data_IF_415569717284
#
_entry.id   IF_415569717284
#
_cell.length_a   1.000
_cell.length_b   1.000
_cell.length_c   1.000
_cell.angle_alpha   90.00
_cell.angle_beta   90.00
_cell.angle_gamma   90.00
#
_symmetry.space_group_name_H-M   'P 1'
#
loop_
_entity.id
_entity.type
_entity.pdbx_description
1 polymer ?
#
# COMPACT_ATOMS: atom_id res chain seq x y z
N UNK A 1 -13.67 8.76 -27.99
CA UNK A 1 -13.39 7.57 -28.39
C UNK A 1 -12.18 7.74 -27.36
N UNK A 2 -12.71 6.95 -25.72
CA UNK A 2 -11.82 6.41 -24.88
C UNK A 2 -11.53 4.93 -24.82
N UNK A 3 -10.21 5.16 -24.25
CA UNK A 3 -9.24 4.20 -24.48
C UNK A 3 -9.36 3.17 -22.68
N UNK A 4 -10.21 1.61 -22.83
CA UNK A 4 -10.35 1.20 -21.31
C UNK A 4 -8.72 1.39 -21.08
N UNK A 5 -8.50 1.33 -19.31
CA UNK A 5 -7.76 1.27 -18.69
C UNK A 5 -7.52 -0.27 -18.48
N UNK A 6 -6.64 -1.24 -18.56
CA UNK A 6 -6.83 -2.75 -18.90
C UNK A 6 -6.07 -2.87 -17.56
N UNK A 7 -6.81 -3.45 -16.59
CA UNK A 7 -6.25 -4.25 -15.30
C UNK A 7 -5.98 -5.72 -15.86
N UNK A 8 -4.19 -5.40 -15.39
CA UNK A 8 -3.52 -6.32 -15.54
C UNK A 8 -3.58 -7.73 -14.56
N UNK A 9 -4.10 -8.57 -15.47
CA UNK A 9 -4.32 -9.86 -14.69
C UNK A 9 -3.40 -10.92 -14.37
N UNK A 10 -2.75 -10.98 -12.94
CA UNK A 10 -1.70 -11.80 -12.80
C UNK A 10 -2.20 -13.45 -13.01
N UNK A 11 -1.78 -14.55 -13.61
CA UNK A 11 -1.87 -15.84 -14.01
C UNK A 11 -0.92 -16.74 -13.18
N UNK A 12 -1.53 -17.52 -12.52
CA UNK A 12 -0.73 -18.67 -12.17
C UNK A 12 -1.01 -19.91 -12.60
N UNK A 13 -0.37 -20.12 -14.00
CA UNK A 13 -0.42 -21.12 -14.91
C UNK A 13 0.75 -22.57 -14.08
N UNK A 14 0.79 -24.02 -14.00
CA UNK A 14 1.26 -24.76 -13.46
C UNK A 14 1.84 -25.03 -14.96
N UNK A 15 3.11 -24.97 -15.52
CA UNK A 15 3.74 -25.79 -16.14
C UNK A 15 5.32 -26.37 -16.07
N UNK A 16 5.19 -27.69 -16.56
CA UNK A 16 5.89 -28.78 -16.29
C UNK A 16 7.75 -27.81 -16.25
N UNK A 17 8.18 -28.29 -15.65
CA UNK A 17 9.65 -28.51 -15.81
C UNK A 17 10.70 -28.84 -17.24
N UNK A 18 10.47 -27.33 -17.56
CA UNK A 18 11.98 -26.87 -18.25
C UNK A 18 13.03 -26.26 -17.72
N UNK A 19 14.29 -27.03 -17.74
CA UNK A 19 15.46 -26.74 -16.94
C UNK A 19 16.03 -25.03 -17.55
N UNK A 20 15.96 -24.59 -15.92
CA UNK A 20 15.99 -23.11 -15.54
C UNK A 20 17.42 -22.49 -16.15
N UNK A 21 17.69 -21.87 -17.45
CA UNK A 21 18.70 -21.50 -17.42
C UNK A 21 19.18 -20.40 -16.22
N UNK A 22 20.58 -20.61 -16.24
CA UNK A 22 21.23 -20.13 -14.84
C UNK A 22 20.72 -18.43 -15.27
N UNK A 23 20.06 -17.60 -14.43
CA UNK A 23 19.72 -16.61 -14.38
C UNK A 23 21.10 -15.47 -14.02
N UNK A 24 21.68 -14.63 -14.75
CA UNK A 24 22.70 -13.87 -14.38
C UNK A 24 22.55 -13.51 -12.97
N UNK A 25 24.11 -13.55 -11.97
CA UNK A 25 23.91 -13.06 -10.48
C UNK A 25 23.56 -11.58 -10.28
N UNK A 26 22.13 -11.69 -10.38
CA UNK A 26 21.59 -10.19 -10.36
C UNK A 26 22.54 -9.52 -8.65
N UNK A 27 22.47 -8.27 -8.90
CA UNK A 27 23.49 -7.46 -7.89
C UNK A 27 22.11 -7.36 -6.70
N UNK A 28 23.11 -7.96 -5.68
CA UNK A 28 22.32 -8.26 -4.23
C UNK A 28 22.46 -6.86 -3.09
N UNK A 29 21.41 -6.52 -2.68
CA UNK A 29 21.23 -5.35 -1.31
C UNK A 29 20.53 -5.68 -0.54
N UNK A 30 20.83 -5.93 0.91
CA UNK A 30 20.32 -6.28 1.83
C UNK A 30 19.59 -4.94 2.30
N UNK A 31 18.54 -5.31 3.21
CA UNK A 31 17.82 -3.99 4.54
C UNK A 31 17.67 -5.01 5.64
N UNK A 32 16.87 -4.20 6.11
CA UNK A 32 16.37 -4.78 7.61
C UNK A 32 15.55 -6.08 7.41
N UNK A 33 14.47 -6.13 6.25
CA UNK A 33 13.75 -7.15 6.43
C UNK A 33 13.93 -8.21 4.84
N UNK A 34 14.25 -7.72 3.52
CA UNK A 34 14.54 -7.78 2.09
C UNK A 34 16.16 -8.51 2.24
N UNK A 35 16.13 -9.31 1.17
CA UNK A 35 17.44 -9.49 0.36
C UNK A 35 16.93 -9.10 -1.15
N UNK A 36 17.20 -7.88 -1.67
CA UNK A 36 17.19 -7.57 -2.61
C UNK A 36 17.94 -7.74 -3.82
N UNK A 37 17.66 -8.56 -5.34
CA UNK A 37 18.40 -8.81 -6.27
C UNK A 37 18.03 -7.80 -7.47
N UNK A 38 18.76 -7.35 -7.99
CA UNK A 38 18.34 -6.28 -8.94
C UNK A 38 19.04 -5.72 -10.23
N UNK A 39 19.00 -5.48 -11.09
CA UNK A 39 19.72 -4.71 -12.34
C UNK A 39 19.16 -3.09 -12.53
N UNK A 40 18.39 -3.02 -11.66
CA UNK A 40 18.07 -1.37 -11.19
C UNK A 40 19.27 -0.57 -11.09
N UNK A 41 19.10 0.74 -11.46
CA UNK A 41 20.01 1.84 -11.38
C UNK A 41 20.00 2.09 -9.98
N UNK A 42 20.72 2.61 -9.04
CA UNK A 42 21.10 2.45 -7.78
C UNK A 42 19.94 3.28 -7.14
N UNK A 43 19.77 4.98 -8.03
CA UNK A 43 18.57 5.56 -7.43
C UNK A 43 17.49 4.78 -7.03
N UNK A 44 17.33 3.74 -8.38
CA UNK A 44 15.92 3.09 -7.72
C UNK A 44 16.22 1.93 -6.88
N UNK A 45 17.06 1.76 -6.68
CA UNK A 45 17.50 0.43 -5.58
C UNK A 45 17.21 1.03 -4.05
N UNK A 46 17.98 1.81 -3.86
CA UNK A 46 17.48 2.78 -2.86
C UNK A 46 16.16 3.18 -2.52
N UNK A 47 15.30 3.66 -3.62
CA UNK A 47 13.56 3.94 -3.31
C UNK A 47 13.31 2.57 -3.07
N UNK A 48 13.59 1.07 -3.45
CA UNK A 48 13.28 -0.01 -3.16
C UNK A 48 13.79 -0.82 -1.78
N UNK A 49 14.54 0.02 -1.82
CA UNK A 49 15.39 -0.09 -0.24
C UNK A 49 14.42 0.03 1.11
N UNK A 50 14.23 1.27 1.03
CA UNK A 50 13.60 2.00 1.67
C UNK A 50 11.76 1.61 1.76
N UNK A 51 11.58 1.49 0.90
CA UNK A 51 9.95 0.89 0.77
C UNK A 51 9.94 -0.12 1.03
N UNK A 52 10.06 -1.33 0.38
CA UNK A 52 10.33 -2.84 0.92
C UNK A 52 10.40 -2.76 2.70
N UNK A 53 11.05 -2.25 3.15
CA UNK A 53 11.71 -2.13 4.50
C UNK A 53 10.51 -1.42 5.51
N UNK A 54 10.10 -0.02 4.67
CA UNK A 54 8.77 0.44 5.46
C UNK A 54 7.46 -0.61 5.43
N UNK A 55 7.55 -1.13 4.33
CA UNK A 55 6.31 -2.04 3.40
C UNK A 55 6.24 -3.28 5.03
N UNK A 56 6.97 -3.89 5.14
CA UNK A 56 7.26 -4.76 6.20
C UNK A 56 7.25 -4.69 7.29
N UNK A 57 7.12 -3.31 7.75
CA UNK A 57 7.40 -2.52 9.18
C UNK A 57 5.53 -2.64 8.90
N UNK A 58 5.21 -1.95 8.22
CA UNK A 58 3.71 -1.71 8.11
C UNK A 58 2.64 -2.69 8.13
N UNK A 59 2.91 -3.90 8.09
CA UNK A 59 2.17 -5.07 7.89
C UNK A 59 2.63 -5.99 9.36
N UNK A 60 3.98 -6.18 9.29
CA UNK A 60 4.31 -6.61 11.18
C UNK A 60 3.09 -5.54 11.82
N UNK A 61 2.80 -3.99 11.96
CA UNK A 61 2.23 -3.35 12.69
C UNK A 61 0.47 -3.26 12.70
N UNK A 62 0.41 -3.65 11.68
CA UNK A 62 -0.70 -3.58 10.67
C UNK A 62 -1.76 -4.92 11.32
N UNK A 63 -1.03 -5.90 11.38
CA UNK A 63 -0.71 -7.76 11.77
C UNK A 63 -0.72 -7.94 13.27
N UNK A 64 -0.13 -7.31 13.73
CA UNK A 64 0.19 -7.22 15.34
C UNK A 64 -0.16 -8.18 16.56
N UNK A 65 -1.85 -8.10 15.89
CA UNK A 65 -3.15 -8.77 16.53
C UNK A 65 -2.85 -10.20 16.87
N UNK A 66 -2.74 -10.89 15.63
CA UNK A 66 -2.64 -12.09 14.81
C UNK A 66 -1.65 -12.64 14.08
N UNK A 67 -0.10 -11.42 13.50
CA UNK A 67 0.74 -11.93 12.84
C UNK A 67 2.25 -12.42 13.99
N UNK A 68 2.83 -13.49 13.64
CA UNK A 68 3.98 -13.55 14.18
C UNK A 68 4.78 -12.63 13.90
N UNK A 69 6.07 -13.05 14.00
CA UNK A 69 7.84 -11.97 14.17
C UNK A 69 8.58 -12.48 12.54
N UNK A 70 9.09 -11.97 12.27
CA UNK A 70 9.65 -11.61 10.59
C UNK A 70 11.27 -12.06 11.63
N UNK A 71 11.54 -13.50 10.87
CA UNK A 71 12.83 -14.02 11.53
C UNK A 71 13.65 -14.41 10.20
N UNK A 72 13.52 -14.26 9.00
CA UNK A 72 14.56 -13.90 8.23
C UNK A 72 14.42 -13.48 7.16
N UNK A 73 15.42 -12.83 6.71
CA UNK A 73 15.22 -11.45 5.50
C UNK A 73 14.63 -12.65 4.06
N UNK A 74 13.27 -11.75 3.36
CA UNK A 74 12.66 -12.55 2.28
C UNK A 74 13.91 -12.22 1.20
N UNK A 75 13.60 -13.10 0.38
CA UNK A 75 13.98 -12.86 -0.82
C UNK A 75 13.14 -11.49 -1.84
N UNK A 76 13.96 -10.87 -2.56
CA UNK A 76 12.83 -9.82 -3.78
C UNK A 76 13.93 -10.01 -4.38
N UNK A 77 13.31 -10.36 -5.55
CA UNK A 77 13.53 -9.68 -7.33
C UNK A 77 13.27 -9.02 -7.84
N UNK A 78 13.35 -8.17 -8.27
CA UNK A 78 12.99 -6.97 -8.69
C UNK A 78 13.64 -6.56 -10.57
N UNK A 79 13.06 -7.12 -11.23
CA UNK A 79 13.38 -6.85 -12.85
C UNK A 79 13.40 -5.28 -13.16
N UNK A 80 14.40 -4.58 -14.38
CA UNK A 80 13.75 -3.80 -15.19
C UNK A 80 13.49 -3.81 -16.45
N UNK A 81 13.44 -5.66 -16.76
CA UNK A 81 12.46 -6.10 -18.07
C UNK A 81 11.89 -6.97 -17.66
N UNK A 82 10.90 -7.04 -18.86
CA UNK A 82 9.83 -7.93 -18.77
C UNK A 82 10.25 -9.57 -18.76
N UNK A 83 10.75 -9.50 -19.60
CA UNK A 83 11.36 -10.71 -20.11
C UNK A 83 12.04 -11.32 -19.52
N UNK A 84 13.22 -10.91 -18.50
CA UNK A 84 13.99 -11.51 -17.71
C UNK A 84 13.00 -11.95 -16.31
N UNK A 85 12.58 -11.41 -16.13
CA UNK A 85 11.05 -11.49 -14.85
C UNK A 85 10.50 -12.98 -15.53
N UNK A 86 9.91 -13.20 -16.66
CA UNK A 86 9.57 -14.33 -17.68
C UNK A 86 9.91 -15.52 -17.17
N UNK A 87 11.57 -15.07 -17.96
CA UNK A 87 12.77 -16.24 -18.04
C UNK A 87 12.85 -16.44 -16.34
N UNK A 88 12.79 -15.90 -15.61
CA UNK A 88 12.91 -15.98 -14.14
C UNK A 88 12.02 -17.23 -13.37
N UNK A 89 11.06 -17.24 -14.14
CA UNK A 89 9.60 -18.23 -13.86
C UNK A 89 8.49 -17.51 -13.66
N UNK A 90 8.47 -15.82 -13.39
CA UNK A 90 7.67 -15.07 -14.10
C UNK A 90 6.45 -15.26 -14.54
N UNK A 91 5.53 -15.42 -14.05
CA UNK A 91 4.00 -15.79 -15.27
C UNK A 91 3.75 -14.87 -16.26
N UNK A 92 2.96 -15.15 -17.37
CA UNK A 92 3.36 -14.33 -18.45
C UNK A 92 1.97 -13.44 -18.02
N UNK A 93 2.08 -12.48 -18.62
CA UNK A 93 0.62 -11.52 -18.39
C UNK A 93 0.65 -10.96 -17.34
N UNK A 94 1.67 -11.10 -15.74
CA UNK A 94 1.88 -10.64 -14.28
C UNK A 94 3.23 -9.71 -14.60
N UNK A 95 3.13 -8.44 -13.95
CA UNK A 95 3.89 -7.86 -13.73
C UNK A 95 4.82 -8.48 -11.95
N UNK A 96 4.15 -9.12 -11.55
CA UNK A 96 4.87 -9.37 -10.02
C UNK A 96 3.94 -11.25 -9.96
N UNK A 97 4.66 -11.67 -8.60
CA UNK A 97 4.02 -12.96 -8.17
C UNK A 97 5.11 -13.01 -6.89
N UNK A 98 4.79 -13.68 -5.98
CA UNK A 98 4.88 -14.27 -4.88
C UNK A 98 4.90 -15.54 -4.70
N UNK A 99 5.96 -16.91 -5.51
CA UNK A 99 6.02 -17.84 -5.44
C UNK A 99 5.87 -18.86 -4.82
N UNK A 100 5.70 -18.38 -3.47
CA UNK A 100 6.22 -19.81 -2.40
C UNK A 100 7.70 -19.43 -1.55
N UNK A 101 8.59 -19.10 -2.60
CA UNK A 101 9.72 -18.84 -1.77
C UNK A 101 10.42 -17.17 -1.77
N UNK A 102 10.23 -16.64 -2.84
CA UNK A 102 10.43 -15.51 -3.22
C UNK A 102 9.55 -14.44 -3.85
N UNK A 103 9.07 -13.43 -3.59
CA UNK A 103 8.83 -12.30 -4.35
C UNK A 103 9.29 -11.80 -5.59
N UNK A 104 8.76 -11.64 -6.42
CA UNK A 104 9.11 -11.23 -8.33
C UNK A 104 8.63 -10.37 -8.50
N UNK A 105 9.10 -9.22 -9.07
CA UNK A 105 8.11 -8.08 -9.83
C UNK A 105 9.06 -7.63 -10.73
N UNK A 106 8.30 -6.46 -11.79
CA UNK A 106 8.61 -5.94 -12.92
C UNK A 106 8.63 -4.56 -12.18
N UNK A 107 10.10 -3.72 -12.63
CA UNK A 107 9.76 -2.08 -12.17
C UNK A 107 9.38 -1.70 -14.00
N UNK A 108 9.95 -2.15 -14.85
CA UNK A 108 10.16 -1.05 -16.22
C UNK A 108 11.18 0.03 -15.76
N UNK A 109 11.07 0.69 -17.14
CA UNK A 109 11.40 1.89 -17.28
C UNK A 109 11.74 2.89 -16.16
N UNK A 110 10.69 2.83 -15.34
CA UNK A 110 10.60 4.12 -14.10
C UNK A 110 9.45 2.89 -13.23
N UNK A 111 9.74 3.01 -11.90
CA UNK A 111 8.99 3.07 -10.29
C UNK A 111 8.06 3.84 -10.49
N UNK A 112 6.86 2.93 -11.18
CA UNK A 112 5.30 3.48 -10.50
C UNK A 112 4.29 3.07 -9.83
N UNK A 113 3.30 4.08 -9.47
CA UNK A 113 2.13 3.44 -8.31
C UNK A 113 1.69 2.37 -8.71
N UNK A 114 1.75 1.92 -10.00
CA UNK A 114 1.21 0.47 -10.66
C UNK A 114 2.22 -0.52 -9.60
N UNK A 115 3.62 -0.01 -10.16
CA UNK A 115 4.98 -0.97 -9.92
C UNK A 115 4.52 -1.20 -8.22
N UNK A 116 4.57 0.03 -7.32
CA UNK A 116 4.64 0.07 -6.30
C UNK A 116 3.29 -1.04 -5.52
N UNK A 117 2.01 -1.02 -6.22
CA UNK A 117 0.48 -1.53 -5.88
C UNK A 117 0.83 -2.94 -6.33
N UNK A 118 1.84 -3.39 -6.74
CA UNK A 118 2.26 -4.66 -7.33
C UNK A 118 3.25 -5.47 -6.15
N UNK A 119 4.23 -4.83 -5.86
CA UNK A 119 5.37 -5.14 -4.89
C UNK A 119 4.70 -5.41 -3.51
N UNK A 120 3.46 -4.46 -3.05
CA UNK A 120 3.04 -3.98 -2.21
C UNK A 120 2.27 -5.44 -1.81
N UNK A 121 1.35 -5.99 -3.05
CA UNK A 121 0.19 -7.15 -2.97
C UNK A 121 0.95 -8.61 -3.38
N UNK A 122 1.96 -8.60 -4.07
CA UNK A 122 2.85 -9.83 -3.80
C UNK A 122 3.62 -9.99 -2.28
N UNK A 123 4.09 -8.72 -1.97
CA UNK A 123 5.08 -8.76 -0.69
C UNK A 123 3.80 -8.98 0.35
N UNK A 124 2.77 -8.69 0.17
CA UNK A 124 1.59 -8.83 1.60
C UNK A 124 1.52 -10.94 1.24
N UNK A 125 1.53 -11.21 0.39
CA UNK A 125 1.47 -12.84 0.51
C UNK A 125 2.63 -13.05 0.75
N UNK A 126 4.02 -12.86 0.62
CA UNK A 126 4.72 -13.41 1.09
C UNK A 126 5.10 -13.24 2.62
N UNK A 127 4.62 -11.62 3.12
CA UNK A 127 4.60 -11.64 4.36
C UNK A 127 3.90 -12.58 5.08
N UNK A 128 2.29 -12.72 4.50
CA UNK A 128 1.53 -13.69 5.35
C UNK A 128 1.79 -14.95 5.39
N UNK A 129 2.57 -15.43 4.26
CA UNK A 129 2.68 -17.24 4.26
C UNK A 129 4.01 -17.21 5.44
N UNK A 130 4.60 -16.08 5.63
CA UNK A 130 6.47 -16.05 6.54
C UNK A 130 6.13 -16.30 7.85
N UNK A 131 4.40 -15.30 8.38
CA UNK A 131 4.23 -14.70 10.03
C UNK A 131 2.97 -15.28 10.45
N UNK A 132 1.86 -15.05 9.50
CA UNK A 132 0.83 -15.24 9.84
C UNK A 132 -0.17 -16.46 9.93
N UNK A 133 1.10 -17.79 9.12
CA UNK A 133 0.74 -19.01 9.20
C UNK A 133 -1.12 -19.68 8.93
N UNK A 134 -1.78 -20.88 9.16
CA UNK A 134 -2.64 -21.64 9.04
C UNK A 134 -3.29 -21.50 7.61
N UNK A 135 -4.46 -21.76 7.03
CA UNK A 135 -4.72 -21.68 5.94
C UNK A 135 -6.07 -20.93 5.71
N UNK A 136 -5.02 -19.75 4.88
CA UNK A 136 -6.24 -18.12 4.95
C UNK A 136 -6.89 -18.17 3.71
N UNK A 137 -8.39 -18.35 3.58
CA UNK A 137 -8.97 -18.26 2.77
C UNK A 137 -9.17 -17.11 1.42
N UNK A 138 -8.90 -17.43 0.15
CA UNK A 138 -8.68 -16.96 -0.76
C UNK A 138 -8.85 -15.39 -1.20
N UNK A 139 -10.50 -15.33 -0.38
CA UNK A 139 -10.92 -13.89 -0.67
C UNK A 139 -10.48 -13.31 0.46
N UNK A 140 -9.74 -13.74 1.93
CA UNK A 140 -9.36 -12.86 2.59
C UNK A 140 -7.66 -12.32 2.94
N UNK A 141 -6.93 -13.35 1.70
CA UNK A 141 -5.26 -13.69 1.29
C UNK A 141 -5.54 -11.98 0.34
N UNK A 142 -6.35 -12.68 -0.53
CA UNK A 142 -6.42 -11.29 -1.93
C UNK A 142 -6.95 -9.93 -1.80
N UNK A 143 -7.82 -10.15 -0.69
CA UNK A 143 -8.73 -8.61 -0.04
C UNK A 143 -7.22 -7.92 0.66
N UNK A 144 -6.61 -8.47 1.68
CA UNK A 144 -5.84 -8.07 2.39
C UNK A 144 -4.53 -7.38 1.22
N UNK A 145 -3.94 -8.34 0.09
CA UNK A 145 -2.98 -8.24 -0.75
C UNK A 145 -3.22 -6.66 -1.25
N UNK A 146 -4.47 -6.82 -1.69
CA UNK A 146 -5.53 -5.76 -2.04
C UNK A 146 -5.27 -4.16 -1.38
N UNK A 147 -5.98 -4.42 0.03
CA UNK A 147 -5.83 -3.55 0.58
C UNK A 147 -4.67 -2.63 1.03
N UNK A 148 -3.47 -3.75 1.11
CA UNK A 148 -2.28 -3.06 1.05
C UNK A 148 -1.54 -2.78 0.13
N UNK A 149 -1.97 -3.07 -0.91
CA UNK A 149 -1.73 -2.47 -2.59
C UNK A 149 -2.13 -1.38 -2.66
N UNK A 150 -3.12 -0.69 -2.33
CA UNK A 150 -3.61 0.65 -2.38
C UNK A 150 -3.06 1.44 -1.11
N UNK A 151 -1.81 1.15 -0.54
CA UNK A 151 -1.20 1.51 0.61
C UNK A 151 -0.58 3.07 -0.09
N UNK A 152 -0.48 4.13 0.30
CA UNK A 152 0.48 5.08 -0.01
C UNK A 152 1.99 5.24 0.76
N UNK A 153 3.10 5.30 -0.12
CA UNK A 153 4.06 5.61 1.07
C UNK A 153 4.71 7.21 0.97
N UNK A 154 4.62 7.27 2.25
CA UNK A 154 5.06 9.31 2.43
C UNK A 154 6.89 9.41 2.14
N UNK A 155 7.55 7.90 2.31
CA UNK A 155 9.08 8.29 2.86
C UNK A 155 9.20 7.68 4.27
N UNK A 156 8.42 8.14 5.14
CA UNK A 156 8.52 7.76 6.60
C UNK A 156 7.60 6.78 7.11
N UNK A 157 6.39 6.93 6.33
CA UNK A 157 5.46 5.96 6.86
C UNK A 157 4.22 4.87 5.27
N UNK A 158 3.92 4.39 5.81
CA UNK A 158 2.48 3.73 4.92
C UNK A 158 0.89 3.88 5.17
N UNK A 159 0.52 5.42 4.10
CA UNK A 159 -1.00 5.16 4.54
C UNK A 159 -1.60 4.07 4.14
N UNK A 160 -2.29 3.01 4.69
CA UNK A 160 -3.15 1.87 4.53
C UNK A 160 -4.90 2.59 4.59
N UNK A 161 -5.93 1.73 4.30
CA UNK A 161 -7.22 2.30 3.67
C UNK A 161 -7.37 2.86 2.82
N UNK A 162 -6.74 3.31 1.79
CA UNK A 162 -7.40 4.22 0.82
C UNK A 162 -8.28 3.26 0.01
N UNK A 163 -9.20 4.02 -0.23
CA UNK A 163 -10.87 4.06 -1.31
C UNK A 163 -9.94 4.75 -2.31
N UNK A 164 -9.30 4.24 -3.63
CA UNK A 164 -9.75 5.37 -5.07
C UNK A 164 -10.93 5.20 -5.32
N UNK A 165 -11.23 6.90 -5.80
CA UNK A 165 -12.45 7.20 -5.76
C UNK A 165 -13.34 6.10 -7.08
N UNK A 166 -12.24 5.96 -8.32
CA UNK A 166 -13.22 5.46 -9.41
C UNK A 166 -12.95 3.81 -8.88
N UNK A 167 -12.17 3.34 -7.63
CA UNK A 167 -12.52 1.93 -7.76
C UNK A 167 -13.76 1.93 -6.83
N UNK A 168 -14.00 3.01 -6.22
CA UNK A 168 -15.90 2.75 -5.10
C UNK A 168 -16.50 3.17 -6.16
N UNK A 169 -16.39 3.97 -7.45
CA UNK A 169 -17.48 4.13 -8.38
C UNK A 169 -17.82 2.66 -8.98
N UNK A 170 -16.44 2.15 -9.67
CA UNK A 170 -16.61 0.59 -10.12
C UNK A 170 -17.38 -0.05 -8.83
N UNK A 171 -16.95 -0.33 -7.56
CA UNK A 171 -17.85 -0.91 -6.92
C UNK A 171 -19.28 -0.90 -6.41
N UNK A 172 -19.41 0.24 -6.41
CA UNK A 172 -21.49 1.18 -5.92
C UNK A 172 -21.65 0.32 -7.44
N UNK A 173 -21.23 0.55 -8.43
CA UNK A 173 -21.77 0.48 -9.88
C UNK A 173 -22.14 -1.01 -10.19
N UNK A 174 -21.08 -2.20 -9.49
CA UNK A 174 -21.13 -3.51 -9.75
C UNK A 174 -21.65 -4.16 -8.63
N UNK A 175 -22.17 -3.51 -7.52
CA UNK A 175 -23.11 -3.29 -6.50
C UNK A 175 -24.83 -3.37 -7.16
N UNK A 176 -25.23 -2.20 -7.83
CA UNK A 176 -26.31 -1.98 -8.47
C UNK A 176 -26.39 -2.95 -9.29
N UNK A 177 -25.61 -3.49 -10.36
CA UNK A 177 -25.98 -4.08 -11.62
C UNK A 177 -25.84 -5.65 -11.23
N UNK A 178 -25.74 -6.02 -9.66
CA UNK A 178 -26.14 -6.88 -9.06
C UNK A 178 -25.07 -8.15 -9.73
N UNK A 179 -24.05 -7.92 -9.96
CA UNK A 179 -22.97 -8.69 -10.65
C UNK A 179 -21.58 -8.94 -9.70
N UNK A 180 -21.62 -8.59 -8.65
CA UNK A 180 -21.18 -9.35 -7.50
C UNK A 180 -22.09 -10.56 -7.15
N UNK A 181 -20.68 -11.72 -6.71
CA UNK A 181 -21.14 -13.00 -6.26
C UNK A 181 -21.73 -13.05 -5.21
N UNK A 182 -23.19 -13.74 -4.17
CA UNK A 182 -23.76 -13.78 -3.14
C UNK A 182 -22.32 -14.01 -1.87
N UNK A 183 -22.29 -13.54 -0.93
CA UNK A 183 -21.38 -13.29 0.23
C UNK A 183 -20.85 -14.66 0.53
N UNK A 184 -21.54 -15.69 0.75
CA UNK A 184 -21.24 -17.07 1.00
C UNK A 184 -20.83 -18.37 0.31
N UNK A 185 -20.73 -17.77 -1.93
CA UNK A 185 -20.49 -17.96 -2.30
C UNK A 185 -18.71 -17.71 -2.42
N UNK A 186 -18.47 -16.36 -2.49
CA UNK A 186 -17.22 -15.95 -2.27
C UNK A 186 -16.27 -16.32 -1.83
N UNK A 187 -16.76 -16.43 -0.01
CA UNK A 187 -16.51 -16.79 1.11
C UNK A 187 -15.86 -18.59 1.09
N UNK A 188 -16.42 -19.02 -0.01
CA UNK A 188 -16.08 -20.28 0.29
C UNK A 188 -14.85 -21.18 -1.36
N UNK A 189 -15.17 -20.56 -2.20
CA UNK A 189 -13.92 -20.38 -3.51
C UNK A 189 -12.54 -21.04 -2.36
N UNK A 190 -12.32 -21.69 -3.35
CA UNK A 190 -11.17 -22.25 -2.94
C UNK A 190 -10.06 -21.80 -3.70
N UNK A 191 -8.88 -22.02 -4.00
CA UNK A 191 -7.97 -21.51 -4.71
C UNK A 191 -7.82 -21.83 -6.43
N UNK A 192 -8.60 -23.10 -6.67
CA UNK A 192 -8.19 -23.63 -7.77
C UNK A 192 -9.61 -23.15 -8.57
N UNK A 193 -10.78 -22.71 -8.03
CA UNK A 193 -12.29 -22.56 -8.55
C UNK A 193 -11.61 -20.51 -8.60
N UNK A 194 -10.65 -19.93 -7.57
CA UNK A 194 -10.74 -18.86 -7.84
C UNK A 194 -10.53 -18.52 -9.01
N UNK A 195 -9.02 -19.47 -9.50
CA UNK A 195 -7.83 -19.16 -10.46
C UNK A 195 -8.42 -19.76 -11.83
N UNK A 196 -9.63 -20.72 -11.62
CA UNK A 196 -10.25 -21.15 -13.12
C UNK A 196 -11.24 -19.91 -13.47
N UNK A 197 -11.39 -19.26 -13.07
CA UNK A 197 -12.61 -17.76 -13.39
C UNK A 197 -11.97 -16.66 -13.59
N UNK A 198 -10.44 -16.63 -13.35
CA UNK A 198 -9.90 -15.30 -13.69
C UNK A 198 -10.87 -13.69 -13.87
N UNK A 199 -11.59 -13.98 -12.72
CA UNK A 199 -12.56 -12.49 -12.53
C UNK A 199 -12.34 -11.44 -11.84
N UNK A 200 -11.89 -10.74 -12.69
CA UNK A 200 -11.40 -9.17 -11.60
C UNK A 200 -12.73 -8.91 -11.02
N UNK A 201 -13.52 -8.85 -10.82
CA UNK A 201 -14.60 -8.45 -10.06
C UNK A 201 -14.16 -9.25 -8.42
N UNK A 202 -13.95 -10.80 -8.42
CA UNK A 202 -13.55 -11.19 -7.75
C UNK A 202 -12.83 -10.32 -6.07
N UNK A 203 -11.61 -9.99 -7.19
CA UNK A 203 -10.47 -8.89 -6.29
C UNK A 203 -11.38 -7.94 -5.58
N UNK A 204 -12.16 -6.91 -6.61
CA UNK A 204 -12.69 -6.53 -6.12
C UNK A 204 -13.96 -6.20 -4.79
N UNK A 205 -14.55 -7.35 -4.94
CA UNK A 205 -15.28 -7.77 -3.88
C UNK A 205 -14.54 -8.36 -2.30
N UNK A 206 -13.43 -9.18 -2.53
CA UNK A 206 -12.84 -9.60 -1.49
C UNK A 206 -11.90 -8.30 -0.88
N UNK A 207 -11.45 -7.31 -1.95
CA UNK A 207 -10.73 -5.86 -1.41
C UNK A 207 -11.53 -4.90 -0.37
N UNK A 208 -13.09 -5.17 -0.63
CA UNK A 208 -14.30 -4.05 -0.89
C UNK A 208 -14.86 -4.66 0.67
N UNK A 209 -14.72 -6.27 0.82
CA UNK A 209 -15.02 -6.88 2.20
C UNK A 209 -13.97 -6.27 3.16
N UNK A 210 -12.72 -6.79 2.89
CA UNK A 210 -11.64 -6.55 4.04
C UNK A 210 -11.83 -5.36 4.25
N UNK A 211 -11.96 -3.83 3.66
CA UNK A 211 -12.40 -2.68 3.82
C UNK A 211 -13.50 -2.80 4.71
N UNK A 212 -14.71 -3.02 4.52
CA UNK A 212 -15.32 -2.82 5.37
C UNK A 212 -15.70 -3.76 6.46
N UNK A 213 -14.60 -4.60 6.72
CA UNK A 213 -14.43 -5.32 7.89
C UNK A 213 -13.12 -4.47 8.46
N UNK A 214 -12.33 -3.64 8.06
CA UNK A 214 -11.09 -2.69 8.79
C UNK A 214 -11.77 -1.54 9.51
N UNK A 215 -12.81 -0.55 8.44
CA UNK A 215 -12.97 0.39 8.65
C UNK A 215 -14.48 0.49 8.95
N UNK A 216 -15.45 -0.37 8.32
CA UNK A 216 -17.14 0.36 8.41
C UNK A 216 -17.67 0.42 9.20
N UNK A 217 -18.67 1.01 9.59
CA UNK A 217 -19.16 1.77 10.82
C UNK A 217 -18.05 2.56 11.81
N UNK A 218 -16.93 3.20 11.29
CA UNK A 218 -16.04 3.57 12.30
C UNK A 218 -15.20 2.50 12.89
N UNK A 219 -15.00 1.37 11.96
CA UNK A 219 -14.20 0.49 12.86
C UNK A 219 -15.04 -0.51 13.59
N UNK A 220 -16.00 -0.71 13.55
CA UNK A 220 -17.08 -1.64 14.58
C UNK A 220 -16.91 -2.83 14.44
N UNK A 221 -16.43 -3.62 12.98
CA UNK A 221 -16.02 -5.03 12.88
C UNK A 221 -14.37 -5.13 12.93
N UNK A 222 -13.68 -4.24 13.09
CA UNK A 222 -12.72 -4.15 12.96
C UNK A 222 -11.97 -5.59 14.27
N UNK A 223 -12.21 -5.53 15.77
CA UNK A 223 -12.11 -6.40 16.21
C UNK A 223 -12.52 -8.01 16.41
N UNK A 224 -13.42 -8.06 15.79
CA UNK A 224 -14.18 -9.23 15.03
C UNK A 224 -13.15 -9.72 13.79
N UNK A 225 -12.76 -9.41 13.20
CA UNK A 225 -12.19 -9.40 12.40
C UNK A 225 -10.24 -9.98 12.40
N UNK A 226 -10.18 -9.20 13.47
CA UNK A 226 -8.52 -9.25 13.98
C UNK A 226 -8.60 -10.59 14.75
N UNK A 227 -9.94 -11.26 15.66
CA UNK A 227 -10.38 -12.22 16.17
C UNK A 227 -10.39 -13.80 15.11
N UNK A 228 -11.11 -13.06 13.89
CA UNK A 228 -10.93 -14.05 12.69
C UNK A 228 -9.94 -14.79 12.13
N UNK A 229 -9.03 -13.30 11.82
CA UNK A 229 -7.29 -13.84 11.55
C UNK A 229 -6.71 -14.53 12.55
N UNK A 230 -6.42 -14.40 14.01
CA UNK A 230 -6.00 -15.33 15.05
C UNK A 230 -6.21 -16.34 14.86
N UNK A 231 -7.79 -16.63 14.53
CA UNK A 231 -8.54 -18.04 14.48
C UNK A 231 -7.84 -18.64 13.55
N UNK A 232 -7.44 -18.44 12.41
CA UNK A 232 -7.16 -18.88 11.14
C UNK A 232 -5.82 -18.78 11.16
N UNK A 233 -5.13 -18.08 11.88
CA UNK A 233 -3.72 -18.46 12.24
C UNK A 233 -2.81 -19.61 12.97
N UNK A 234 -3.95 -19.79 13.92
CA UNK A 234 -4.33 -20.70 14.83
C UNK A 234 -4.54 -22.22 13.81
N UNK A 235 -4.64 -22.34 12.93
CA UNK A 235 -5.40 -23.61 12.07
C UNK A 235 -6.53 -24.17 12.52
N UNK A 236 -7.68 -22.73 12.70
CA UNK A 236 -8.68 -23.25 12.61
C UNK A 236 -9.59 -23.10 11.37
N UNK A 237 -10.48 -23.92 11.02
CA UNK A 237 -11.00 -23.80 9.68
C UNK A 237 -12.03 -22.42 9.79
N UNK A 238 -12.14 -21.82 7.79
CA UNK A 238 -12.51 -20.82 7.57
C UNK A 238 -13.74 -20.39 8.35
N UNK A 239 -14.87 -21.24 8.49
CA UNK A 239 -16.07 -21.08 8.39
C UNK A 239 -16.31 -21.48 10.15
N UNK A 240 -15.38 -22.38 10.50
CA UNK A 240 -15.92 -21.94 12.40
C UNK A 240 -14.99 -20.93 12.88
N UNK A 241 -13.84 -20.33 12.74
CA UNK A 241 -12.92 -19.11 12.85
C UNK A 241 -14.23 -17.54 12.47
N UNK A 242 -14.94 -17.49 11.55
CA UNK A 242 -15.79 -17.10 11.05
C UNK A 242 -16.73 -17.01 11.93
N UNK A 243 -17.69 -18.12 12.39
CA UNK A 243 -18.83 -18.18 13.59
C UNK A 243 -18.64 -17.43 14.88
N UNK A 244 -17.11 -18.03 15.24
CA UNK A 244 -16.61 -17.71 16.53
C UNK A 244 -16.45 -16.22 16.73
N UNK A 245 -16.10 -15.56 15.48
CA UNK A 245 -15.40 -13.94 15.11
C UNK A 245 -16.98 -13.01 15.28
N UNK A 246 -17.76 -13.42 14.60
CA UNK A 246 -18.45 -12.98 13.96
C UNK A 246 -20.20 -13.41 13.84
N UNK A 247 -20.38 -14.81 14.61
CA UNK A 247 -21.63 -15.14 14.84
C UNK A 247 -21.73 -15.80 13.19
N UNK A 248 -22.94 -15.55 13.43
CA UNK A 248 -24.34 -15.20 12.49
C UNK A 248 -23.50 -14.36 10.81
N UNK A 249 -23.56 -14.95 9.41
CA UNK A 249 -23.26 -14.11 8.41
C UNK A 249 -24.46 -13.57 8.27
N UNK A 250 -25.56 -13.91 8.70
CA UNK A 250 -26.83 -13.18 8.22
C UNK A 250 -27.07 -11.39 8.31
N UNK A 251 -27.25 -10.83 7.02
CA UNK A 251 -27.24 -9.52 6.86
C UNK A 251 -25.91 -8.68 6.53
N UNK A 252 -24.92 -9.74 6.46
CA UNK A 252 -23.61 -8.99 6.71
C UNK A 252 -23.67 -8.51 5.13
N UNK A 253 -24.08 -9.16 3.60
CA UNK A 253 -23.81 -8.73 2.53
C UNK A 253 -25.05 -7.46 2.44
N UNK A 254 -25.78 -7.33 3.22
CA UNK A 254 -26.74 -5.85 3.26
C UNK A 254 -26.15 -4.75 4.15
N UNK A 255 -25.10 -5.01 5.22
CA UNK A 255 -24.73 -3.98 5.80
C UNK A 255 -23.29 -3.41 4.93
N UNK A 256 -22.85 -4.47 4.15
CA UNK A 256 -21.33 -4.25 3.17
C UNK A 256 -21.92 -3.35 1.79
N UNK A 257 -22.82 -3.99 1.54
CA UNK A 257 -23.45 -3.07 0.46
C UNK A 257 -23.92 -1.82 0.81
N UNK A 258 -24.29 -1.73 1.93
CA UNK A 258 -25.13 0.00 2.62
C UNK A 258 -24.00 0.85 2.82
N UNK A 259 -22.70 0.49 3.18
CA UNK A 259 -21.74 0.80 3.53
C UNK A 259 -21.31 1.46 2.26
N UNK A 260 -20.81 0.46 1.35
CA UNK A 260 -20.41 1.34 0.19
C UNK A 260 -21.19 2.02 -0.60
N UNK A 261 -22.81 1.76 -0.63
CA UNK A 261 -23.46 3.37 -1.41
C UNK A 261 -23.67 3.99 -0.37
N UNK A 262 -23.10 4.21 0.77
CA UNK A 262 -23.11 5.30 1.73
C UNK A 262 -22.11 6.25 1.59
N UNK A 263 -21.08 5.51 0.86
CA UNK A 263 -19.91 6.90 1.36
C UNK A 263 -19.71 7.90 0.16
N UNK A 264 -19.20 8.75 0.43
CA UNK A 264 -19.25 9.76 -0.51
C UNK A 264 -18.37 9.26 -2.05
N UNK A 265 -17.96 9.95 -2.73
CA UNK A 265 -17.73 10.12 -3.76
C UNK A 265 -16.10 10.03 -3.76
N UNK A 266 -15.04 10.78 -2.75
CA UNK A 266 -13.64 10.90 -2.53
C UNK A 266 -13.89 10.26 -0.88
N UNK A 267 -14.06 8.95 -0.27
CA UNK A 267 -14.69 8.85 0.82
C UNK A 267 -13.24 8.81 1.43
N UNK A 268 -12.08 8.61 1.51
CA UNK A 268 -11.00 8.72 1.81
C UNK A 268 -9.88 10.03 1.25
N UNK A 269 -10.39 11.01 1.41
CA UNK A 269 -9.55 11.98 0.75
C UNK A 269 -9.18 12.99 2.10
N UNK A 270 -9.78 13.03 3.18
CA UNK A 270 -8.65 12.98 4.71
C UNK A 270 -7.24 11.96 4.37
N UNK A 271 -7.29 10.76 4.22
CA UNK A 271 -5.87 9.89 3.77
C UNK A 271 -5.03 10.80 3.11
N UNK A 272 -5.59 10.74 1.59
CA UNK A 272 -4.85 11.67 1.02
C UNK A 272 -4.01 13.18 1.43
N UNK A 273 -4.87 13.93 2.33
CA UNK A 273 -4.58 14.93 2.85
C UNK A 273 -3.45 14.45 3.21
N UNK A 274 -3.33 13.55 4.43
CA UNK A 274 -2.32 13.17 5.81
C UNK A 274 -1.03 12.37 4.59
N UNK A 275 -1.47 11.83 3.63
CA UNK A 275 -0.22 11.07 2.38
C UNK A 275 0.61 12.84 2.00
N UNK A 276 -0.16 13.30 1.62
CA UNK A 276 0.08 14.11 1.17
C UNK A 276 1.47 15.19 2.33
N UNK A 277 0.54 16.07 3.20
CA UNK A 277 1.03 16.39 4.34
C UNK A 277 2.65 15.71 5.07
N UNK A 278 2.09 14.52 5.34
CA UNK A 278 3.57 13.83 6.09
C UNK A 278 4.56 13.49 4.70
N UNK A 279 4.46 13.74 3.70
CA UNK A 279 5.26 13.54 2.41
C UNK A 279 6.02 14.84 2.72
N UNK A 280 5.06 16.16 2.28
CA UNK A 280 5.58 16.96 2.68
C UNK A 280 6.85 17.57 3.80
N UNK A 281 5.78 16.83 4.72
CA UNK A 281 7.03 17.55 6.04
C UNK A 281 8.11 16.61 6.37
N UNK A 282 8.80 15.20 5.72
CA UNK A 282 9.34 14.82 5.76
C UNK A 282 10.64 14.93 5.05
N UNK A 283 10.16 15.89 3.82
CA UNK A 283 11.01 16.54 2.88
C UNK A 283 11.45 17.72 3.68
N UNK A 284 10.56 18.60 3.78
CA UNK A 284 10.77 19.69 5.14
C UNK A 284 12.20 19.21 6.50
N UNK A 285 11.56 18.61 7.04
CA UNK A 285 12.84 18.02 7.87
C UNK A 285 13.90 18.00 7.63
N UNK A 286 14.09 16.78 6.82
CA UNK A 286 15.26 16.40 6.17
C UNK A 286 16.18 17.56 5.65
N UNK A 287 15.79 18.97 4.80
CA UNK A 287 16.58 19.64 3.99
C UNK A 287 16.76 20.60 5.45
N UNK A 288 15.68 20.45 6.73
CA UNK A 288 15.73 21.50 8.29
C UNK A 288 17.30 20.75 8.83
N UNK A 289 17.04 19.51 8.81
CA UNK A 289 18.37 18.72 9.29
C UNK A 289 19.83 19.11 8.60
N UNK A 290 19.52 19.55 7.36
CA UNK A 290 21.11 19.94 6.55
C UNK A 290 21.37 21.55 6.80
N UNK A 291 20.42 22.01 7.78
CA UNK A 291 20.38 23.97 7.48
C UNK A 291 20.11 24.48 6.66
N UNK A 292 18.61 23.76 5.71
CA UNK A 292 17.84 24.87 4.59
C UNK A 292 16.70 24.58 5.26
N UNK A 293 16.30 26.11 5.59
CA UNK A 293 15.00 26.05 6.26
C UNK A 293 14.50 27.31 5.26
N UNK A 294 12.89 27.03 5.50
CA UNK A 294 12.21 27.59 4.35
C UNK A 294 10.97 28.29 5.37
N UNK A 295 10.62 29.98 4.76
CA UNK A 295 9.28 30.68 5.45
C UNK A 295 8.75 30.68 5.27
N UNK A 296 8.55 29.97 3.90
CA UNK A 296 7.03 30.01 3.31
C UNK A 296 7.04 28.74 2.34
N UNK A 297 5.46 28.20 2.02
CA UNK A 297 5.33 27.75 1.30
C UNK A 297 5.87 27.86 -0.28
N UNK A 298 5.57 28.52 -0.63
CA UNK A 298 5.94 29.17 -2.12
C UNK A 298 7.55 28.87 -1.84
N UNK A 299 9.01 29.19 -1.23
CA UNK A 299 10.08 28.92 -1.21
C UNK A 299 10.71 27.60 -1.28
N UNK A 300 9.64 26.95 -0.14
CA UNK A 300 9.69 25.43 -0.59
C UNK A 300 9.55 24.64 -1.71
N UNK A 301 8.39 25.12 -2.09
CA UNK A 301 7.54 24.34 -3.56
C UNK A 301 8.95 24.60 -4.52
N UNK A 302 9.02 25.92 -4.81
CA UNK A 302 10.11 26.61 -5.74
C UNK A 302 11.51 25.30 -5.65
N UNK A 303 12.08 25.14 -4.56
CA UNK A 303 13.41 24.25 -4.26
C UNK A 303 12.95 22.99 -4.44
N UNK A 304 11.51 22.36 -4.80
CA UNK A 304 11.08 21.27 -4.60
C UNK A 304 11.20 20.53 -6.03
N UNK A 305 10.60 21.77 -6.85
CA UNK A 305 10.39 21.75 -8.47
C UNK A 305 11.64 21.85 -8.80
N UNK A 306 13.06 22.79 -8.41
CA UNK A 306 14.14 22.95 -8.66
C UNK A 306 15.13 22.06 -8.46
N UNK A 307 14.80 20.98 -7.88
CA UNK A 307 15.73 19.63 -7.14
C UNK A 307 16.60 20.54 -6.27
N UNK A 308 16.75 21.57 -5.43
CA UNK A 308 17.54 22.56 -4.37
C UNK A 308 17.26 21.88 -3.16
N UNK A 309 16.31 20.52 -2.81
CA UNK A 309 16.43 19.97 -1.35
C UNK A 309 17.65 19.57 -1.11
N UNK A 310 18.16 19.82 0.56
CA UNK A 310 19.12 19.32 0.45
C UNK A 310 18.53 17.96 1.47
N UNK A 311 19.21 16.92 1.55
CA UNK A 311 19.28 15.91 2.40
C UNK A 311 20.88 14.76 2.45
N UNK A 312 20.41 14.21 3.56
CA UNK A 312 21.89 13.40 3.75
C UNK A 312 21.90 12.31 2.94
N UNK A 313 22.80 11.63 2.17
CA UNK A 313 22.90 10.45 1.34
C UNK A 313 22.16 9.39 2.43
N UNK A 314 22.10 9.28 3.02
CA UNK A 314 21.59 7.77 3.65
C UNK A 314 20.10 8.68 4.32
N UNK A 315 20.06 9.20 4.21
CA UNK A 315 18.21 9.99 4.46
C UNK A 315 17.44 10.40 3.34
N UNK A 316 18.36 10.48 2.47
CA UNK A 316 17.45 10.91 0.81
C UNK A 316 16.24 10.05 0.76
N UNK A 317 14.96 10.67 0.29
CA UNK A 317 13.74 10.37 0.17
C UNK A 317 13.85 10.32 -1.82
N UNK A 318 13.10 9.18 -1.98
CA UNK A 318 12.71 8.78 -3.29
C UNK A 318 11.97 10.47 -4.14
N UNK A 319 12.30 11.22 -5.48
CA UNK A 319 11.79 12.38 -5.67
C UNK A 319 10.95 12.22 -6.37
N UNK A 320 10.16 10.70 -6.87
CA UNK A 320 8.93 10.21 -7.58
C UNK A 320 7.26 10.47 -5.97
N UNK A 321 8.05 10.44 -5.55
CA UNK A 321 6.68 10.36 -3.81
C UNK A 321 6.75 11.98 -3.85
N UNK A 322 8.07 13.15 -4.06
CA UNK A 322 7.83 14.67 -3.72
C UNK A 322 7.07 14.93 -5.12
N UNK A 323 7.46 14.78 -6.14
CA UNK A 323 6.30 14.91 -7.19
C UNK A 323 5.29 14.61 -7.61
N UNK A 324 4.73 13.68 -6.85
CA UNK A 324 3.61 13.27 -6.66
C UNK A 324 2.69 14.20 -5.63
N UNK A 325 3.17 14.44 -4.42
CA UNK A 325 2.78 15.09 -3.31
C UNK A 325 2.78 16.59 -4.60
N UNK A 326 3.90 16.78 -4.55
CA UNK A 326 3.69 18.87 -5.65
C UNK A 326 1.91 18.62 -6.56
N UNK A 327 2.04 17.25 -7.32
CA UNK A 327 0.81 17.26 -8.15
C UNK A 327 -0.49 16.88 -7.17
N UNK A 328 -0.51 16.63 -5.89
CA UNK A 328 -1.67 16.82 -5.00
C UNK A 328 -1.76 17.96 -4.58
N UNK A 329 -0.87 19.08 -4.19
CA UNK A 329 -0.65 20.12 -3.30
C UNK A 329 -1.15 20.53 -4.85
N UNK A 330 -1.08 20.69 -5.90
CA UNK A 330 -1.56 21.71 -7.00
C UNK A 330 -2.92 21.53 -6.80
N UNK A 331 -3.47 20.10 -6.88
CA UNK A 331 -5.09 20.06 -6.93
C UNK A 331 -5.77 20.35 -5.98
N UNK A 332 -5.24 20.27 -4.81
CA UNK A 332 -5.51 20.67 -3.13
C UNK A 332 -5.96 22.28 -3.19
N UNK A 333 -5.13 22.75 -3.86
CA UNK A 333 -4.88 24.54 -4.00
C UNK A 333 -5.75 24.72 -5.05
N UNK A 334 -6.29 24.07 -6.21
CA UNK A 334 -7.17 24.55 -7.28
C UNK A 334 -8.42 24.44 -6.54
N UNK A 335 -9.00 23.25 -5.43
CA UNK A 335 -9.94 22.80 -4.78
C UNK A 335 -9.84 23.96 -3.61
N UNK A 336 -9.38 25.13 -3.54
CA UNK A 336 -9.41 26.60 -2.20
C UNK A 336 -9.26 25.82 -0.78
N UNK A 337 -7.86 24.94 -0.91
CA UNK A 337 -7.57 24.70 0.41
C UNK A 337 -6.03 25.85 0.39
N UNK A 338 -5.43 25.72 1.25
CA UNK A 338 -4.46 26.59 1.44
C UNK A 338 -2.92 25.77 2.25
N UNK A 339 -1.98 25.81 2.13
CA UNK A 339 -0.63 25.82 2.48
C UNK A 339 0.32 26.62 3.25
N UNK A 340 0.72 26.51 4.26
CA UNK A 340 1.39 27.41 4.82
C UNK A 340 2.50 26.66 5.43
N UNK A 341 3.68 27.43 5.74
CA UNK A 341 5.15 26.97 6.42
C UNK A 341 4.94 27.63 8.02
N UNK A 342 4.53 27.24 9.18
CA UNK A 342 4.60 27.83 10.48
C UNK A 342 5.72 27.27 11.69
N UNK A 343 5.91 28.11 12.45
CA UNK A 343 6.96 27.19 13.47
C UNK A 343 5.81 27.46 14.69
N UNK A 344 6.36 25.88 15.58
CA UNK A 344 5.84 25.87 16.91
C UNK A 344 5.96 27.13 17.90
N UNK A 345 4.55 27.34 18.31
CA UNK A 345 4.88 28.77 19.76
C UNK A 345 6.19 28.82 20.48
N UNK A 346 6.57 27.56 20.82
CA UNK A 346 7.44 27.34 21.66
C UNK A 346 9.09 26.78 20.73
N UNK A 347 8.50 26.19 19.65
CA UNK A 347 9.72 25.62 18.91
C UNK A 347 10.43 26.35 17.99
N UNK A 348 11.79 25.65 17.40
CA UNK A 348 12.40 26.18 16.34
C UNK A 348 12.27 25.79 15.20
N UNK A 349 11.32 24.62 15.30
CA UNK A 349 11.43 23.43 14.06
C UNK A 349 9.66 24.24 13.35
N UNK A 350 10.07 24.17 11.46
CA UNK A 350 9.18 24.25 10.95
C UNK A 350 8.17 23.22 10.77
N UNK A 351 6.81 23.79 10.89
CA UNK A 351 6.26 22.85 10.72
C UNK A 351 4.79 23.06 9.79
N UNK A 352 4.23 22.06 8.80
CA UNK A 352 3.39 22.32 7.38
C UNK A 352 2.16 22.21 7.60
N UNK A 353 0.94 23.25 7.71
CA UNK A 353 -0.46 23.01 8.02
C UNK A 353 -1.03 23.18 6.59
N UNK A 354 -2.11 22.75 6.60
CA UNK A 354 -2.94 22.13 5.64
C UNK A 354 -4.28 23.20 6.24
N UNK A 355 -5.30 24.03 5.69
CA UNK A 355 -6.31 24.92 6.00
C UNK A 355 -7.26 24.14 4.94
N UNK A 356 -8.41 23.64 4.99
CA UNK A 356 -9.59 23.42 3.97
C UNK A 356 -10.44 24.55 4.48
N UNK A 357 -11.47 24.67 3.35
CA UNK A 357 -12.71 25.62 2.83
C UNK A 357 -13.16 25.84 4.37
N UNK A 358 -13.46 24.41 4.75
CA UNK A 358 -14.54 24.22 5.51
C UNK A 358 -14.18 24.37 7.32
N UNK A 359 -12.83 24.62 7.15
CA UNK A 359 -12.07 24.93 8.35
C UNK A 359 -11.27 24.14 9.20
N UNK A 360 -11.28 23.14 8.80
CA UNK A 360 -10.39 21.88 8.65
C UNK A 360 -8.88 22.00 8.87
N UNK A 361 -8.24 21.96 9.83
CA UNK A 361 -6.70 22.19 9.93
C UNK A 361 -6.21 20.86 9.94
N UNK A 362 -4.77 20.81 8.97
CA UNK A 362 -3.79 19.55 9.80
C UNK A 362 -2.68 20.57 9.51
N UNK A 363 -1.89 19.15 10.84
CA UNK A 363 -0.40 19.70 11.33
C UNK A 363 0.60 18.55 10.99
N UNK A 364 1.24 18.86 10.09
CA UNK A 364 2.59 18.22 9.36
C UNK A 364 3.87 18.52 10.60
N UNK A 365 4.09 17.85 11.57
CA UNK A 365 5.61 17.86 12.54
C UNK A 365 6.30 16.62 12.58
N UNK A 366 7.97 17.38 12.25
CA UNK A 366 8.70 16.27 12.52
C UNK A 366 9.58 16.55 13.63
N UNK A 367 10.02 15.69 14.61
CA UNK A 367 11.18 15.62 15.73
C UNK A 367 12.69 15.49 14.88
N UNK A 368 13.85 15.82 15.71
CA UNK A 368 14.80 15.46 14.83
C UNK A 368 15.85 14.55 16.19
N UNK A 369 16.18 13.76 16.01
CA UNK A 369 17.33 12.67 16.67
C UNK A 369 18.81 12.38 15.87
N UNK A 370 20.00 13.09 16.74
CA UNK A 370 20.96 13.31 16.20
C UNK A 370 21.62 13.57 14.44
N UNK A 371 20.57 14.82 14.35
CA UNK A 371 20.87 15.28 13.11
C UNK A 371 19.67 14.91 12.04
N UNK A 372 18.87 13.87 12.59
CA UNK A 372 18.30 13.01 11.53
C UNK A 372 16.73 13.16 11.54
N UNK A 373 16.08 13.00 10.88
CA UNK A 373 14.51 13.01 10.76
C UNK A 373 13.91 11.52 11.50
N UNK A 374 13.23 11.83 13.00
CA UNK A 374 13.42 10.24 13.76
C UNK A 374 11.49 10.25 13.46
N UNK A 375 10.78 10.69 13.20
CA UNK A 375 9.41 10.65 12.98
C UNK A 375 8.66 12.12 12.94
N UNK A 376 7.31 11.83 11.78
CA UNK A 376 7.12 12.30 10.65
C UNK A 376 5.32 12.06 11.40
N UNK A 377 4.63 13.05 11.99
CA UNK A 377 3.45 13.14 12.63
C UNK A 377 2.42 14.49 11.83
N UNK A 378 1.02 13.64 11.19
CA UNK A 378 0.18 14.47 11.10
C UNK A 378 -1.04 14.59 12.48
N UNK A 379 -1.43 15.86 12.76
CA UNK A 379 -2.48 15.98 13.23
C UNK A 379 -3.55 16.97 13.01
N UNK A 380 -5.03 16.71 13.46
CA UNK A 380 -6.12 17.57 13.18
C UNK A 380 -5.62 18.82 14.46
#
# INVERSE_FOLDING_TARGET
>A
MRLPILASLSFAIAFFCAGAAPQADLPKYETKYYVIHTDLDPDDVHEAAIRVTKMAEVYAERTRGFSGVIRTKFPFVLFKNLDDYQLAGGPVGSAGVFNGSKLMAVAGEKLTSKTWHVVQHEGFHQFAHAVIGGDIPVWVNEGLAEYFGEGLFTGDDMITGIIPEWRRARIVKTIEEKRFKPIDQIMRLTLDEWNAQLDPTNYDQAWSMVQFLAHGDGGKYQPAFINFMNALGKGKGSSEAWRTSFGDSHGFEERWKAFWTSLPENPTDDLYRRATLATLTSFVGRAFAQKQDFESMPTFTKAASENMLKSSRDEALPRSILASAMRDVKKRLDAGETFSIEREKNGKLPQIVIQTPDGKRLVGRFTLKNGRVAKVIVED
#
